data_IF_944969760233
#
_entry.id   IF_944969760233
#
_cell.length_a   1.000
_cell.length_b   1.000
_cell.length_c   1.000
_cell.angle_alpha   90.00
_cell.angle_beta   90.00
_cell.angle_gamma   90.00
#
_symmetry.space_group_name_H-M   'P 1'
#
loop_
_entity.id
_entity.type
_entity.pdbx_description
1 polymer ?
#
# COMPACT_ATOMS: atom_id res chain seq x y z
N UNK A 1 -1.16 -9.72 17.49
CA UNK A 1 -0.97 -7.97 17.70
C UNK A 1 -1.39 -7.60 16.24
N UNK A 2 -2.53 -6.63 16.44
CA UNK A 2 -2.99 -5.46 15.55
C UNK A 2 -2.38 -4.11 15.62
N UNK A 3 -1.53 -3.98 14.45
CA UNK A 3 -0.97 -2.76 13.94
C UNK A 3 -2.30 -1.91 13.71
N UNK A 4 -2.00 -0.90 14.27
CA UNK A 4 -2.94 0.32 13.44
C UNK A 4 -1.92 1.89 12.94
N UNK A 5 -2.06 2.05 11.44
CA UNK A 5 -1.07 3.04 11.00
C UNK A 5 -2.22 3.69 10.23
N UNK A 6 -2.20 5.04 10.93
CA UNK A 6 -2.82 6.43 9.98
C UNK A 6 -1.94 6.87 9.27
N UNK A 7 -2.09 7.23 7.90
CA UNK A 7 -1.50 8.06 6.99
C UNK A 7 -1.91 9.54 6.76
N UNK A 8 -1.24 10.30 6.29
CA UNK A 8 -1.66 11.66 6.03
C UNK A 8 -1.02 12.70 5.00
N UNK A 9 -1.63 13.37 4.97
CA UNK A 9 -0.50 14.28 3.44
C UNK A 9 -0.62 13.59 2.57
N UNK A 10 0.08 13.41 1.70
CA UNK A 10 0.26 13.24 0.67
C UNK A 10 0.06 12.08 0.50
N UNK A 11 0.55 11.13 1.43
CA UNK A 11 0.77 9.45 1.68
C UNK A 11 -0.67 9.27 1.53
N UNK A 12 -1.62 9.87 2.58
CA UNK A 12 -3.64 9.62 2.40
C UNK A 12 -4.04 9.54 1.34
N UNK A 13 -3.62 10.89 0.37
CA UNK A 13 -4.16 11.04 -0.97
C UNK A 13 -3.83 9.90 -1.86
N UNK A 14 -2.60 9.36 -1.57
CA UNK A 14 -2.08 8.71 -2.60
C UNK A 14 -2.72 7.33 -2.48
N UNK A 15 -3.26 7.15 -1.39
CA UNK A 15 -3.48 5.66 -0.86
C UNK A 15 -5.13 5.98 -1.52
N UNK A 16 -5.68 6.86 -1.14
CA UNK A 16 -7.04 6.91 -1.84
C UNK A 16 -7.22 6.86 -3.23
N UNK A 17 -6.16 7.41 -4.10
CA UNK A 17 -6.01 7.24 -5.44
C UNK A 17 -5.89 5.94 -5.78
N UNK A 18 -5.25 4.91 -5.14
CA UNK A 18 -4.99 3.62 -5.34
C UNK A 18 -5.88 3.01 -5.21
N UNK A 19 -6.77 2.98 -3.46
CA UNK A 19 -8.02 2.40 -3.62
C UNK A 19 -8.61 2.76 -4.43
N UNK A 20 -9.11 3.81 -5.16
CA UNK A 20 -10.54 3.77 -6.24
C UNK A 20 -9.77 2.96 -7.70
N UNK A 21 -8.61 3.42 -8.13
CA UNK A 21 -7.94 2.57 -8.50
C UNK A 21 -8.48 1.12 -8.89
N UNK A 22 -8.07 0.23 -7.98
CA UNK A 22 -8.78 -1.00 -7.35
C UNK A 22 -9.91 -1.40 -7.20
N UNK A 23 -11.15 -0.22 -6.94
CA UNK A 23 -12.13 -0.67 -7.13
C UNK A 23 -12.84 -0.77 -8.44
N UNK A 24 -12.14 0.15 -9.19
CA UNK A 24 -12.35 -0.12 -10.71
C UNK A 24 -11.96 -1.13 -11.20
N UNK A 25 -11.12 -1.49 -10.97
CA UNK A 25 -10.59 -3.17 -11.67
C UNK A 25 -11.13 -4.44 -11.01
N UNK A 26 -11.60 -4.42 -9.59
CA UNK A 26 -12.59 -5.38 -9.00
C UNK A 26 -13.93 -5.21 -9.00
N UNK A 27 -14.29 -3.76 -9.61
CA UNK A 27 -16.07 -4.16 -9.59
C UNK A 27 -16.28 -4.48 -8.14
N UNK A 28 -15.92 -3.83 -7.02
CA UNK A 28 -16.63 -3.27 -5.79
C UNK A 28 -15.42 -2.48 -4.80
N UNK A 29 -16.01 -1.88 -3.96
CA UNK A 29 -15.36 -0.98 -3.20
C UNK A 29 -14.53 -1.62 -1.56
N UNK A 30 -13.39 -1.90 -2.00
CA UNK A 30 -12.09 -2.57 -1.09
C UNK A 30 -12.18 -2.00 0.19
N UNK A 31 -11.76 -2.59 1.19
CA UNK A 31 -11.57 -1.77 2.58
C UNK A 31 -10.07 -1.51 2.46
N UNK A 32 -10.21 -0.42 3.53
CA UNK A 32 -8.39 -0.44 3.71
C UNK A 32 -7.40 -1.35 4.12
N UNK A 33 -8.29 -2.18 5.18
CA UNK A 33 -7.18 -3.76 5.10
C UNK A 33 -6.75 -4.67 3.76
N UNK A 34 -7.97 -4.70 2.97
CA UNK A 34 -7.75 -5.39 1.79
C UNK A 34 -6.51 -4.50 0.72
N UNK A 35 -6.57 -2.86 0.85
CA UNK A 35 -5.84 -2.57 0.21
C UNK A 35 -4.66 -2.56 0.27
N UNK A 36 -4.37 -2.96 1.37
CA UNK A 36 -2.91 -2.80 1.95
C UNK A 36 -2.59 -4.15 1.52
N UNK A 37 -3.49 -5.43 1.65
CA UNK A 37 -3.08 -6.46 1.64
C UNK A 37 -2.50 -6.96 0.27
N UNK A 38 -3.70 -6.27 -0.56
CA UNK A 38 -3.42 -6.63 -1.93
C UNK A 38 -1.85 -5.67 -2.58
N UNK A 39 -1.51 -5.06 -1.98
CA UNK A 39 -0.30 -4.36 -2.38
C UNK A 39 1.21 -4.37 -1.80
N UNK A 40 1.02 -5.12 -0.55
CA UNK A 40 1.87 -6.34 0.04
C UNK A 40 2.05 -7.56 -0.88
N UNK A 41 1.28 -8.21 -0.97
CA UNK A 41 1.35 -9.50 -2.28
C UNK A 41 2.23 -9.08 -3.34
N UNK A 42 1.48 -8.09 -3.67
CA UNK A 42 2.20 -7.38 -4.88
C UNK A 42 4.06 -7.14 -4.55
N UNK A 43 4.13 -6.55 -3.52
CA UNK A 43 5.56 -6.15 -3.08
C UNK A 43 6.45 -7.53 -2.81
N UNK A 44 5.77 -8.51 -2.64
CA UNK A 44 6.34 -9.65 -2.24
C UNK A 44 6.56 -10.92 -3.37
N UNK A 45 5.47 -10.32 -4.51
CA UNK A 45 6.14 -11.46 -5.72
C UNK A 45 7.35 -10.52 -6.91
N UNK A 46 7.17 -9.16 -6.68
CA UNK A 46 8.62 -8.48 -6.65
C UNK A 46 9.83 -8.92 -6.22
N UNK A 47 10.55 -9.48 -6.21
CA UNK A 47 11.83 -10.25 -5.81
C UNK A 47 13.20 -9.51 -5.45
N UNK A 48 12.56 -8.17 -5.78
CA UNK A 48 13.57 -6.91 -4.79
C UNK A 48 14.01 -6.83 -4.00
N UNK A 49 14.63 -7.40 -2.98
CA UNK A 49 14.49 -7.18 -1.71
C UNK A 49 15.20 -5.27 -1.34
N UNK A 50 14.08 -4.60 -0.47
CA UNK A 50 14.37 -3.27 -0.25
C UNK A 50 15.92 -2.88 0.44
N UNK A 51 16.31 -2.05 -1.19
CA UNK A 51 17.74 -2.01 -1.05
C UNK A 51 17.62 -0.75 -0.22
N UNK A 52 17.70 -0.63 0.98
CA UNK A 52 17.84 0.11 2.16
C UNK A 52 18.97 1.12 2.20
N UNK A 53 19.49 1.22 1.02
CA UNK A 53 20.97 2.04 1.21
C UNK A 53 20.88 3.44 2.04
N UNK A 54 21.07 2.31 3.40
CA UNK A 54 21.44 3.37 4.61
C UNK A 54 23.06 3.73 4.43
N UNK A 55 23.26 4.84 3.24
CA UNK A 55 24.33 5.33 2.70
C UNK A 55 23.88 6.86 3.07
N UNK A 56 24.73 6.89 4.46
CA UNK A 56 25.30 8.37 4.50
C UNK A 56 24.31 9.72 5.30
N UNK A 57 24.20 9.30 6.79
CA UNK A 57 24.21 10.58 7.56
C UNK A 57 25.94 10.63 8.29
#
# INVERSE_FOLDING_TARGET
MTSHIKLYGSKSDRFEELKTHMAEQLGYEPSNPEVVGLIMAAYETDDRPLQLDNARL
#
